data_IF_516854322976
#
_entry.id   IF_516854322976
#
_cell.length_a   1.000
_cell.length_b   1.000
_cell.length_c   1.000
_cell.angle_alpha   90.00
_cell.angle_beta   90.00
_cell.angle_gamma   90.00
#
_symmetry.space_group_name_H-M   'P 1'
#
loop_
_entity.id
_entity.type
_entity.pdbx_description
1 polymer ?
#
# COMPACT_ATOMS: atom_id res chain seq x y z
N UNK A 1 27.13 15.28 -0.52
CA UNK A 1 26.69 14.18 0.59
C UNK A 1 28.31 13.98 0.90
N UNK A 2 28.60 14.45 2.28
CA UNK A 2 29.93 13.68 2.78
C UNK A 2 29.60 12.30 3.39
N UNK A 3 30.97 11.89 3.20
CA UNK A 3 30.73 10.02 3.24
C UNK A 3 30.66 9.82 4.66
N UNK A 4 30.82 10.68 5.40
CA UNK A 4 30.61 10.32 6.99
C UNK A 4 29.05 10.93 7.43
N UNK A 5 28.68 11.75 6.59
CA UNK A 5 27.82 12.60 7.50
C UNK A 5 26.26 11.98 7.76
N UNK A 6 26.11 12.13 9.35
CA UNK A 6 25.12 11.31 9.80
C UNK A 6 23.63 11.94 9.38
N UNK A 7 22.60 11.68 10.13
CA UNK A 7 21.17 12.13 9.17
C UNK A 7 20.47 13.00 9.78
N UNK A 8 21.53 13.58 10.76
CA UNK A 8 21.25 14.90 11.97
C UNK A 8 21.33 15.97 11.00
N UNK A 9 22.82 15.65 10.80
CA UNK A 9 24.06 16.91 10.29
C UNK A 9 23.13 17.28 8.46
N UNK A 10 22.77 15.89 7.91
CA UNK A 10 22.34 15.76 6.36
C UNK A 10 20.61 16.87 6.84
N UNK A 11 20.01 16.38 7.58
CA UNK A 11 18.83 17.10 7.80
C UNK A 11 18.87 18.79 8.35
N UNK A 12 19.87 18.99 9.02
CA UNK A 12 20.30 20.31 9.33
C UNK A 12 20.42 20.97 8.09
N UNK A 13 21.55 20.75 7.32
CA UNK A 13 21.62 21.09 6.26
C UNK A 13 20.92 21.37 5.46
N UNK A 14 20.18 20.61 5.13
CA UNK A 14 19.06 20.90 4.20
C UNK A 14 18.33 22.11 4.42
N UNK A 15 17.43 21.91 5.73
CA UNK A 15 16.86 22.84 6.35
C UNK A 15 17.72 24.05 6.22
N UNK A 16 18.65 24.34 6.15
CA UNK A 16 20.13 25.61 6.25
C UNK A 16 20.06 26.04 4.59
N UNK A 17 19.80 25.28 3.86
CA UNK A 17 20.01 25.42 2.80
C UNK A 17 18.92 26.04 2.16
N UNK A 18 17.51 25.49 2.45
CA UNK A 18 16.41 26.43 2.37
C UNK A 18 15.99 27.66 3.04
N UNK A 19 16.48 27.75 3.90
CA UNK A 19 16.71 28.78 4.68
C UNK A 19 17.17 30.06 3.85
N UNK A 20 18.14 29.84 3.79
CA UNK A 20 19.20 30.30 2.82
C UNK A 20 18.43 31.18 1.67
N UNK A 21 17.78 29.86 0.95
CA UNK A 21 17.31 30.11 -0.87
C UNK A 21 16.32 31.22 -0.13
N UNK A 22 15.31 31.19 0.60
CA UNK A 22 14.17 31.75 1.21
C UNK A 22 14.55 33.37 1.44
N UNK A 23 15.57 33.53 2.53
CA UNK A 23 15.81 34.62 3.00
C UNK A 23 16.35 35.19 1.78
N UNK A 24 17.60 35.06 0.56
CA UNK A 24 18.28 35.66 -0.64
C UNK A 24 16.34 36.16 -1.06
N UNK A 25 15.36 35.09 -1.30
CA UNK A 25 14.19 35.53 -2.11
C UNK A 25 13.67 36.80 -1.64
N UNK A 26 13.40 36.40 -0.25
CA UNK A 26 12.56 37.46 0.70
C UNK A 26 13.24 38.70 1.15
N UNK A 27 14.46 38.69 1.12
CA UNK A 27 15.06 39.15 2.01
C UNK A 27 15.18 39.26 3.04
N UNK A 28 14.30 38.72 3.85
CA UNK A 28 14.38 38.27 5.57
C UNK A 28 16.05 37.84 6.32
N UNK A 29 15.88 37.92 7.62
CA UNK A 29 17.02 37.72 7.71
C UNK A 29 17.12 36.33 7.91
N UNK A 30 18.23 35.52 7.87
CA UNK A 30 18.52 34.14 7.36
C UNK A 30 17.76 33.25 9.09
N UNK A 31 17.88 33.64 9.95
CA UNK A 31 17.04 33.29 11.47
C UNK A 31 15.35 33.20 11.41
N UNK A 32 15.02 33.86 10.58
CA UNK A 32 13.56 34.21 10.46
C UNK A 32 13.00 33.33 8.88
N UNK A 33 13.80 33.50 8.34
CA UNK A 33 13.79 32.43 7.06
C UNK A 33 13.66 31.17 7.78
N UNK A 34 14.88 30.84 8.43
CA UNK A 34 15.11 29.32 9.29
C UNK A 34 13.49 28.81 9.89
N UNK A 35 13.30 29.99 10.42
CA UNK A 35 11.73 30.07 11.44
C UNK A 35 10.25 29.22 10.69
N UNK A 36 11.05 30.16 9.21
CA UNK A 36 9.48 30.14 8.49
C UNK A 36 9.62 28.92 7.67
N UNK A 37 10.72 28.39 7.31
CA UNK A 37 10.85 26.80 7.08
C UNK A 37 10.48 26.10 7.80
N UNK A 38 11.15 25.87 9.11
CA UNK A 38 10.98 25.27 10.12
C UNK A 38 9.29 24.82 10.27
N UNK A 39 8.68 25.68 9.91
CA UNK A 39 6.97 26.31 10.05
C UNK A 39 6.46 25.62 9.57
N UNK A 40 6.76 25.28 8.17
CA UNK A 40 6.74 24.35 7.05
C UNK A 40 6.37 22.57 7.43
N UNK A 41 5.56 22.08 6.69
CA UNK A 41 5.11 20.46 6.71
C UNK A 41 6.48 19.62 6.21
N UNK A 42 7.30 20.45 5.23
CA UNK A 42 8.50 19.95 5.11
C UNK A 42 9.84 20.17 5.89
N UNK A 43 9.56 20.96 6.50
CA UNK A 43 10.48 21.90 7.82
C UNK A 43 10.24 20.96 9.32
N UNK A 44 9.17 20.90 9.27
CA UNK A 44 8.53 20.01 10.65
C UNK A 44 9.26 17.86 10.45
N UNK A 45 8.94 17.69 8.68
CA UNK A 45 9.50 16.45 8.93
C UNK A 45 10.96 16.31 8.71
N UNK A 46 11.83 17.31 8.48
CA UNK A 46 13.48 17.32 8.78
C UNK A 46 13.78 17.51 9.90
N UNK A 47 13.35 18.35 10.77
CA UNK A 47 12.96 18.70 12.23
C UNK A 47 13.22 17.00 12.68
N UNK A 48 11.98 16.50 12.81
CA UNK A 48 12.10 15.03 13.48
C UNK A 48 12.98 14.22 12.69
N UNK A 49 12.89 14.46 11.43
CA UNK A 49 14.48 13.45 11.11
C UNK A 49 15.91 13.97 11.78
N UNK A 50 16.03 15.27 12.00
CA UNK A 50 17.38 16.04 12.32
C UNK A 50 17.14 15.58 14.27
N UNK A 51 15.92 15.24 15.03
CA UNK A 51 16.03 14.46 16.25
C UNK A 51 15.47 13.57 16.68
N UNK A 52 15.04 12.36 15.36
CA UNK A 52 14.54 10.97 15.50
C UNK A 52 15.65 10.04 16.04
N UNK A 53 14.79 9.08 15.44
CA UNK A 53 15.94 7.49 16.36
C UNK A 53 17.22 7.23 15.39
N UNK A 54 16.96 7.79 13.69
CA UNK A 54 18.15 7.12 12.91
C UNK A 54 19.07 8.79 12.82
N UNK A 55 19.28 9.53 13.84
CA UNK A 55 20.01 10.65 13.96
C UNK A 55 21.58 10.72 14.19
N UNK A 56 21.62 9.50 14.82
CA UNK A 56 22.45 9.57 14.69
C UNK A 56 23.46 8.44 13.50
N UNK A 57 22.76 7.86 12.69
CA UNK A 57 23.21 7.02 11.41
C UNK A 57 23.68 7.51 10.47
N UNK A 58 25.09 7.03 9.61
CA UNK A 58 24.95 7.50 8.39
C UNK A 58 23.98 7.81 7.61
N UNK A 59 24.08 9.00 7.02
CA UNK A 59 23.29 9.65 6.15
C UNK A 59 22.66 8.85 4.87
N UNK A 60 23.73 7.96 4.01
CA UNK A 60 24.48 7.37 3.19
C UNK A 60 23.39 5.85 3.42
N UNK A 61 23.80 5.33 5.06
CA UNK A 61 23.49 4.05 4.79
C UNK A 61 21.98 4.06 5.58
N UNK A 62 21.57 4.90 5.76
CA UNK A 62 19.77 5.31 5.89
C UNK A 62 19.17 5.65 4.77
N UNK A 63 19.62 6.39 3.83
CA UNK A 63 18.96 6.62 2.59
C UNK A 63 18.95 5.50 1.86
N UNK A 64 19.88 4.17 1.83
CA UNK A 64 19.61 3.01 1.09
C UNK A 64 18.48 2.51 1.77
N UNK A 65 18.80 1.74 3.11
CA UNK A 65 17.44 1.60 3.57
C UNK A 65 16.36 1.89 3.45
N UNK A 66 16.28 3.30 3.61
CA UNK A 66 14.53 3.55 3.19
C UNK A 66 14.33 3.86 1.53
N UNK A 67 15.42 3.68 0.68
CA UNK A 67 14.61 3.07 -0.54
C UNK A 67 14.54 1.68 -1.09
N UNK A 68 15.32 0.85 -0.35
CA UNK A 68 14.74 -0.80 -0.07
C UNK A 68 13.65 -0.70 0.55
N UNK A 69 13.29 -0.38 1.84
CA UNK A 69 12.02 -0.48 2.30
C UNK A 69 10.70 -0.24 1.67
N UNK A 70 11.10 0.96 0.88
CA UNK A 70 9.86 1.45 0.10
C UNK A 70 9.76 0.31 -1.26
N UNK A 71 10.99 -0.28 -1.81
CA UNK A 71 10.78 -0.69 -2.83
C UNK A 71 10.15 -2.31 -2.53
N UNK A 72 10.55 -2.41 -0.82
CA UNK A 72 9.62 -3.92 -0.39
C UNK A 72 8.32 -3.84 -0.54
N UNK A 73 8.18 -2.51 0.02
CA UNK A 73 6.34 -2.54 0.55
C UNK A 73 5.89 -2.24 -1.02
N UNK A 74 6.34 -1.97 -2.17
CA UNK A 74 5.62 -1.63 -3.27
C UNK A 74 5.83 -3.28 -4.01
N UNK A 75 6.48 -4.12 -3.67
CA UNK A 75 6.41 -5.12 -4.14
C UNK A 75 5.50 -6.16 -3.38
N UNK A 76 5.27 -5.90 -2.07
CA UNK A 76 4.63 -6.81 -1.24
C UNK A 76 2.99 -6.40 -1.75
N UNK A 77 2.70 -4.89 -1.83
CA UNK A 77 1.77 -4.40 -2.27
C UNK A 77 1.25 -4.98 -3.78
N UNK A 78 2.07 -5.38 -5.13
CA UNK A 78 2.01 -5.60 -5.58
C UNK A 78 1.73 -7.58 -6.18
N UNK A 79 2.20 -8.15 -4.88
CA UNK A 79 2.65 -9.85 -4.90
C UNK A 79 1.29 -9.89 -3.92
N UNK A 80 0.18 -9.26 -3.27
CA UNK A 80 -0.78 -9.65 -2.64
C UNK A 80 -1.86 -8.88 -3.63
N UNK A 81 -1.83 -8.40 -4.31
CA UNK A 81 -2.77 -7.74 -5.42
C UNK A 81 -2.92 -8.65 -6.31
N UNK A 82 -2.10 -9.48 -6.56
CA UNK A 82 -1.78 -10.39 -7.91
C UNK A 82 -2.27 -12.10 -6.87
N UNK A 83 -2.00 -12.09 -5.70
CA UNK A 83 -2.69 -13.48 -5.27
C UNK A 83 -4.10 -12.89 -5.04
N UNK A 84 -4.41 -12.19 -4.78
CA UNK A 84 -6.48 -11.46 -4.60
C UNK A 84 -6.59 -11.70 -6.14
N UNK A 85 -5.91 -10.94 -7.08
CA UNK A 85 -6.70 -11.23 -8.57
C UNK A 85 -6.95 -12.53 -9.04
N UNK A 86 -5.69 -13.65 -8.09
CA UNK A 86 -5.70 -14.83 -8.72
C UNK A 86 -7.11 -15.68 -8.13
N UNK A 87 -6.89 -15.27 -6.73
CA UNK A 87 -8.22 -16.03 -6.02
C UNK A 87 -9.76 -15.69 -6.48
N UNK A 88 -9.68 -14.07 -6.81
CA UNK A 88 -11.28 -13.45 -7.48
C UNK A 88 -10.94 -14.34 -9.38
N UNK A 89 -10.38 -14.49 -10.08
CA UNK A 89 -10.39 -15.06 -11.08
C UNK A 89 -10.81 -16.55 -10.95
N UNK A 90 -10.07 -17.72 -10.04
CA UNK A 90 -10.41 -19.10 -9.40
C UNK A 90 -12.12 -19.25 -9.12
N UNK A 91 -12.58 -17.94 -8.42
CA UNK A 91 -14.26 -18.11 -7.89
C UNK A 91 -14.94 -18.01 -9.26
N UNK A 92 -14.13 -17.86 -10.57
CA UNK A 92 -15.30 -17.48 -11.54
C UNK A 92 -15.29 -18.79 -12.39
N UNK A 93 -15.65 -20.07 -11.99
CA UNK A 93 -15.87 -20.73 -12.82
C UNK A 93 -17.75 -20.75 -12.36
N UNK A 94 -17.71 -21.04 -13.86
CA UNK A 94 -19.52 -21.13 -14.16
C UNK A 94 -19.65 -22.57 -13.62
N UNK A 95 -20.41 -22.74 -12.77
CA UNK A 95 -21.21 -23.82 -12.09
C UNK A 95 -22.33 -24.00 -13.82
N UNK A 96 -21.63 -25.26 -14.25
CA UNK A 96 -22.98 -25.96 -15.15
C UNK A 96 -24.23 -25.85 -14.55
N UNK A 97 -25.14 -24.98 -15.39
CA UNK A 97 -26.64 -25.14 -14.65
C UNK A 97 -27.20 -26.24 -14.83
N UNK A 98 -27.96 -26.44 -13.62
CA UNK A 98 -28.64 -27.87 -13.52
C UNK A 98 -29.66 -28.43 -14.28
N UNK A 99 -29.85 -29.50 -14.80
CA UNK A 99 -30.84 -30.70 -14.99
C UNK A 99 -31.21 -30.97 -13.98
N UNK A 100 -32.56 -30.03 -14.29
CA UNK A 100 -34.06 -30.49 -12.38
C UNK A 100 -34.86 -30.69 -14.23
N UNK A 101 -34.14 -32.53 -14.38
CA UNK A 101 -35.13 -33.55 -15.02
C UNK A 101 -36.68 -33.73 -14.48
N UNK A 102 -37.53 -33.35 -14.71
CA UNK A 102 -38.89 -33.52 -14.97
C UNK A 102 -39.22 -34.81 -14.75
N UNK A 103 -39.14 -35.04 -13.34
CA UNK A 103 -40.20 -36.31 -12.92
C UNK A 103 -41.94 -36.15 -13.50
N UNK A 104 -41.86 -37.39 -14.55
CA UNK A 104 -43.02 -37.44 -15.40
C UNK A 104 -43.83 -38.18 -14.61
N UNK A 105 -45.16 -37.59 -14.33
CA UNK A 105 -46.05 -38.06 -13.79
C UNK A 105 -46.69 -39.13 -14.09
N UNK A 106 -46.70 -40.45 -13.22
CA UNK A 106 -47.17 -41.96 -13.00
C UNK A 106 -48.36 -41.46 -12.61
N UNK A 107 -49.54 -41.47 -13.43
CA UNK A 107 -51.06 -41.27 -13.04
C UNK A 107 -51.24 -42.97 -11.92
N UNK A 108 -51.81 -43.05 -11.39
CA UNK A 108 -52.11 -43.88 -10.77
C UNK A 108 -53.12 -43.98 -11.20
N UNK A 109 -53.64 -45.29 -11.77
CA UNK A 109 -55.16 -45.73 -12.31
C UNK A 109 -55.36 -46.97 -11.99
N UNK A 110 -55.63 -47.28 -10.58
CA UNK A 110 -56.63 -47.69 -10.21
C UNK A 110 -58.30 -48.82 -10.95
N UNK A 111 -58.20 -49.67 -11.35
CA UNK A 111 -59.74 -49.96 -11.54
C UNK A 111 -59.77 -51.33 -12.96
N UNK A 112 -60.14 -52.32 -13.30
CA UNK A 112 -60.95 -53.59 -12.36
C UNK A 112 -60.65 -54.74 -12.91
N UNK A 113 -61.01 -55.80 -11.69
CA UNK A 113 -61.01 -57.79 -11.62
C UNK A 113 -61.90 -57.61 -13.23
N UNK A 114 -61.10 -58.27 -14.10
CA UNK A 114 -62.26 -59.53 -14.72
C UNK A 114 -61.99 -61.11 -14.73
N UNK A 115 -62.46 -61.69 -14.39
CA UNK A 115 -62.56 -62.88 -14.68
C UNK A 115 -62.51 -64.06 -15.79
N UNK A 116 -61.68 -65.65 -15.58
CA UNK A 116 -62.64 -66.78 -16.04
C UNK A 116 -61.45 -67.89 -16.17
N UNK A 117 -61.78 -68.97 -15.32
CA UNK A 117 -61.57 -70.40 -15.63
C UNK A 117 -60.10 -70.45 -16.47
N UNK A 118 -59.90 -72.09 -16.13
CA UNK A 118 -59.96 -73.70 -16.31
C UNK A 118 -58.99 -74.07 -15.05
#
# INVERSE_FOLDING_TARGET
MQQDQTVSQMAGEVLMRQAKALAYQSGQPIEDAREAVSGTEAGRQLRDLANGEHRHEKAREWQVRVFWDRAEERLMHQIGSEALSRFAAERHYPWPGGYTERSEGKEHATTTRSWRRR
#
